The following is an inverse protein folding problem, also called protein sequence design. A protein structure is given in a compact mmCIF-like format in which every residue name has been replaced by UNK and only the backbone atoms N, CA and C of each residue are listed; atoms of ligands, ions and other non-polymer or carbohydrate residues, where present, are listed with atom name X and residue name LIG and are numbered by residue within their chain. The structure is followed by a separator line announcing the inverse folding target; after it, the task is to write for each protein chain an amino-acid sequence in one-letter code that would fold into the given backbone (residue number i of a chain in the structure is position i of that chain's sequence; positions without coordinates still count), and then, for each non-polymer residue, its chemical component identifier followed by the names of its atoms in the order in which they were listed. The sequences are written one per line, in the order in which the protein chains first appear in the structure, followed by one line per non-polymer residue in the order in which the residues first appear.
data_IF_389264448115
#
_entry.id   IF_389264448115
#
_cell.length_a   1.000
_cell.length_b   1.000
_cell.length_c   1.000
_cell.angle_alpha   90.00
_cell.angle_beta   90.00
_cell.angle_gamma   90.00
#
_symmetry.space_group_name_H-M   'P 1'
#
loop_
_entity.id
_entity.type
_entity.pdbx_description
1 polymer ?
#
# COMPACT_ATOMS: atom_id res chain seq x y z
N UNK A 1 -19.16 -57.57 34.99
CA UNK A 1 -19.37 -56.78 33.57
C UNK A 1 -18.90 -55.40 33.72
N UNK A 2 -18.27 -54.69 33.22
CA UNK A 2 -17.91 -54.31 32.10
C UNK A 2 -18.75 -53.02 32.00
N UNK A 3 -17.86 -52.23 32.11
CA UNK A 3 -17.55 -50.56 31.93
C UNK A 3 -16.38 -50.40 30.93
N UNK A 4 -17.79 -49.75 29.65
CA UNK A 4 -17.40 -49.32 28.15
C UNK A 4 -17.54 -47.81 27.98
N UNK A 5 -16.69 -47.27 28.20
CA UNK A 5 -16.01 -45.87 27.95
C UNK A 5 -16.10 -45.96 26.37
N UNK A 6 -16.82 -45.22 25.65
CA UNK A 6 -16.48 -45.08 24.28
C UNK A 6 -16.42 -43.25 24.10
N UNK A 7 -15.01 -42.34 24.20
CA UNK A 7 -15.05 -41.58 23.96
C UNK A 7 -15.19 -40.94 22.08
N UNK A 8 -15.98 -40.22 21.73
CA UNK A 8 -15.79 -39.62 20.58
C UNK A 8 -15.08 -38.72 20.23
N UNK A 9 -13.91 -39.02 19.89
CA UNK A 9 -13.03 -37.60 19.77
C UNK A 9 -13.62 -37.56 18.14
N UNK A 10 -14.18 -36.23 18.45
CA UNK A 10 -14.04 -35.55 17.03
C UNK A 10 -12.59 -35.40 16.57
N UNK A 11 -12.51 -35.67 15.36
CA UNK A 11 -11.39 -35.53 14.40
C UNK A 11 -11.74 -34.31 13.76
N UNK A 12 -10.67 -33.06 14.74
CA UNK A 12 -10.50 -31.80 14.70
C UNK A 12 -9.71 -32.41 13.01
N UNK A 13 -9.94 -32.26 11.73
CA UNK A 13 -9.66 -32.19 10.66
C UNK A 13 -8.88 -30.96 9.92
N UNK A 14 -7.47 -31.00 10.60
CA UNK A 14 -6.64 -29.38 10.24
C UNK A 14 -6.39 -29.72 8.57
N UNK A 15 -7.60 -28.64 8.20
CA UNK A 15 -7.51 -28.51 7.00
C UNK A 15 -5.96 -27.45 6.61
N UNK A 16 -5.09 -28.42 6.16
CA UNK A 16 -3.85 -27.76 5.59
C UNK A 16 -4.19 -26.91 4.73
N UNK A 17 -4.39 -25.50 4.97
CA UNK A 17 -4.10 -24.16 4.20
C UNK A 17 -2.79 -24.17 3.29
N UNK A 18 -2.71 -25.54 2.29
CA UNK A 18 -1.63 -25.16 1.04
C UNK A 18 -1.44 -23.84 0.70
N UNK A 19 -0.23 -22.99 1.65
CA UNK A 19 -0.67 -21.81 0.99
C UNK A 19 -0.18 -21.37 -0.48
N UNK A 20 -0.69 -21.42 -1.85
CA UNK A 20 -0.60 -21.13 -2.87
C UNK A 20 0.43 -20.57 -2.98
N UNK A 21 1.68 -20.52 -3.56
CA UNK A 21 2.99 -19.84 -3.74
C UNK A 21 2.68 -19.34 -5.31
N UNK A 22 3.07 -18.05 -5.70
CA UNK A 22 3.20 -17.00 -6.62
C UNK A 22 3.50 -18.08 -8.10
N UNK A 23 4.03 -18.68 -7.86
CA UNK A 23 4.95 -19.91 -9.10
C UNK A 23 3.65 -20.75 -9.26
N UNK A 24 2.89 -21.08 -8.22
CA UNK A 24 1.84 -21.84 -8.65
C UNK A 24 0.36 -21.65 -9.41
N UNK A 25 0.61 -20.50 -8.62
CA UNK A 25 -0.83 -19.08 -9.20
C UNK A 25 -0.41 -19.52 -10.71
N UNK A 26 0.81 -18.62 -11.46
CA UNK A 26 1.33 -18.70 -12.60
C UNK A 26 1.43 -19.53 -13.17
N UNK A 27 1.59 -21.06 -13.02
CA UNK A 27 1.56 -21.79 -13.38
C UNK A 27 0.09 -22.52 -14.01
N UNK A 28 -0.61 -22.13 -12.73
CA UNK A 28 -2.40 -22.45 -13.79
C UNK A 28 -2.88 -21.28 -14.79
N UNK A 29 -1.96 -19.87 -14.70
CA UNK A 29 -2.27 -19.10 -16.02
C UNK A 29 -3.02 -18.00 -14.84
N UNK A 30 -3.14 -18.04 -13.59
CA UNK A 30 -3.54 -16.50 -12.24
C UNK A 30 -2.48 -15.68 -12.49
N UNK A 31 -1.91 -14.49 -12.63
CA UNK A 31 -1.41 -13.19 -12.63
C UNK A 31 -1.40 -12.90 -11.06
N UNK A 32 -0.47 -13.43 -10.06
CA UNK A 32 -1.01 -12.77 -8.76
C UNK A 32 -1.39 -11.35 -8.43
N UNK A 33 -0.10 -10.49 -8.77
CA UNK A 33 -0.30 -9.30 -8.53
C UNK A 33 -1.42 -8.33 -9.53
N UNK A 34 -2.25 -9.29 -10.36
CA UNK A 34 -2.92 -8.89 -11.33
C UNK A 34 -4.75 -9.24 -10.86
N UNK A 35 -4.58 -10.14 -10.04
CA UNK A 35 -5.82 -11.25 -10.03
C UNK A 35 -6.47 -10.70 -8.75
N UNK A 36 -7.69 -9.31 -9.29
CA UNK A 36 -8.44 -9.95 -8.27
C UNK A 36 -9.86 -10.61 -7.53
N UNK A 37 -9.97 -11.06 -6.53
CA UNK A 37 -11.03 -11.48 -6.32
C UNK A 37 -12.69 -11.26 -7.26
N UNK A 38 -12.42 -10.39 -7.19
CA UNK A 38 -13.68 -9.75 -7.71
C UNK A 38 -14.20 -10.69 -9.24
N UNK A 39 -12.88 -10.49 -9.75
CA UNK A 39 -12.68 -11.66 -11.40
C UNK A 39 -13.02 -12.93 -11.25
N UNK A 40 -12.56 -13.22 -10.16
CA UNK A 40 -12.98 -14.52 -9.89
C UNK A 40 -14.21 -15.24 -9.69
N UNK A 41 -15.23 -14.25 -9.26
CA UNK A 41 -16.57 -13.84 -8.88
C UNK A 41 -17.04 -14.13 -10.52
N UNK A 42 -16.73 -13.66 -11.28
CA UNK A 42 -17.27 -13.47 -12.82
C UNK A 42 -17.02 -14.39 -13.69
N UNK A 43 -16.08 -15.99 -13.28
CA UNK A 43 -15.58 -16.81 -14.17
C UNK A 43 -17.02 -17.50 -13.49
N UNK A 44 -17.31 -17.46 -12.29
CA UNK A 44 -18.68 -18.16 -11.27
C UNK A 44 -20.05 -17.83 -12.45
N UNK A 45 -20.17 -16.71 -12.79
CA UNK A 45 -20.53 -16.24 -13.48
C UNK A 45 -21.11 -16.86 -15.52
N UNK A 46 -19.76 -17.14 -15.74
CA UNK A 46 -19.99 -17.22 -17.06
C UNK A 46 -19.80 -18.72 -17.54
N UNK A 47 -20.93 -19.46 -18.17
CA UNK A 47 -21.58 -20.38 -18.44
C UNK A 47 -20.39 -21.37 -19.52
N UNK A 48 -19.90 -20.56 -20.46
CA UNK A 48 -19.17 -21.09 -21.36
C UNK A 48 -18.08 -22.26 -20.46
N UNK A 49 -17.16 -21.41 -19.14
CA UNK A 49 -16.33 -21.56 -19.00
C UNK A 49 -16.53 -23.11 -17.73
N UNK A 50 -18.06 -22.92 -17.39
CA UNK A 50 -18.34 -23.96 -16.15
C UNK A 50 -18.65 -25.44 -17.22
N UNK A 51 -19.07 -25.12 -18.55
CA UNK A 51 -19.44 -25.96 -19.94
C UNK A 51 -17.68 -26.73 -19.91
N UNK A 52 -17.32 -25.96 -20.10
CA UNK A 52 -15.46 -26.31 -20.60
C UNK A 52 -14.93 -27.06 -19.52
N UNK A 53 -15.37 -26.81 -18.30
CA UNK A 53 -14.63 -27.24 -17.22
C UNK A 53 -15.41 -28.53 -16.99
N UNK A 54 -16.70 -28.62 -16.59
CA UNK A 54 -17.36 -29.55 -16.83
C UNK A 54 -17.29 -31.36 -17.87
N UNK A 55 -16.74 -30.47 -19.04
CA UNK A 55 -16.23 -31.55 -20.37
C UNK A 55 -15.01 -32.19 -19.89
N UNK A 56 -13.85 -31.14 -19.64
CA UNK A 56 -12.85 -31.63 -19.20
C UNK A 56 -12.79 -32.88 -17.88
N UNK A 57 -13.49 -32.16 -16.78
CA UNK A 57 -13.92 -33.09 -15.61
C UNK A 57 -15.01 -34.40 -15.76
N UNK A 58 -15.15 -34.72 -16.97
CA UNK A 58 -16.13 -36.01 -17.32
C UNK A 58 -14.89 -36.79 -18.67
N UNK A 59 -14.09 -36.12 -18.76
CA UNK A 59 -13.30 -36.62 -19.88
C UNK A 59 -11.66 -36.77 -19.09
N UNK A 60 -11.39 -36.64 -18.20
CA UNK A 60 -9.82 -36.59 -17.18
C UNK A 60 -10.37 -37.89 -16.36
N UNK A 61 -9.37 -38.68 -15.98
CA UNK A 61 -9.44 -39.51 -14.90
C UNK A 61 -8.38 -39.31 -13.65
N UNK A 62 -8.23 -38.14 -13.58
CA UNK A 62 -7.40 -36.92 -12.43
C UNK A 62 -8.45 -36.03 -11.97
N UNK A 63 -7.59 -35.83 -10.77
CA UNK A 63 -8.35 -34.55 -9.62
C UNK A 63 -9.67 -33.92 -10.24
N UNK A 64 -10.68 -33.80 -9.76
CA UNK A 64 -11.63 -32.62 -10.50
C UNK A 64 -10.96 -31.22 -10.26
N UNK A 65 -10.69 -30.59 -11.62
CA UNK A 65 -10.45 -29.15 -11.47
C UNK A 65 -11.02 -28.30 -10.62
N UNK A 66 -11.29 -27.64 -9.82
CA UNK A 66 -12.31 -26.01 -9.54
C UNK A 66 -11.49 -24.69 -9.75
N UNK A 67 -11.34 -24.68 -11.18
CA UNK A 67 -11.12 -22.69 -11.65
C UNK A 67 -11.65 -21.98 -10.53
N UNK A 68 -12.42 -22.19 -10.26
CA UNK A 68 -13.39 -20.99 -9.23
C UNK A 68 -12.47 -21.40 -7.84
N UNK A 69 -12.34 -22.28 -7.58
CA UNK A 69 -11.92 -22.59 -5.82
C UNK A 69 -10.55 -22.06 -6.04
N UNK A 70 -9.32 -22.98 -7.49
CA UNK A 70 -7.97 -22.58 -7.37
C UNK A 70 -7.91 -20.32 -7.90
N UNK A 71 -8.69 -19.79 -8.50
CA UNK A 71 -8.51 -18.73 -8.31
C UNK A 71 -8.84 -18.01 -7.06
N UNK A 72 -9.85 -18.23 -6.69
CA UNK A 72 -9.94 -17.78 -4.87
C UNK A 72 -8.92 -17.95 -4.07
N UNK A 73 -8.16 -19.71 -3.91
CA UNK A 73 -7.20 -19.61 -3.27
C UNK A 73 -5.71 -18.82 -3.55
N UNK A 74 -5.58 -18.48 -5.35
CA UNK A 74 -4.49 -17.11 -5.60
C UNK A 74 -4.96 -16.04 -5.44
N UNK A 75 -5.97 -15.69 -5.64
CA UNK A 75 -6.32 -14.05 -4.97
C UNK A 75 -6.46 -13.89 -3.25
N UNK A 76 -7.09 -15.05 -3.00
CA UNK A 76 -6.95 -14.93 -1.13
C UNK A 76 -5.38 -14.44 -0.87
N UNK A 77 -4.33 -15.72 -1.31
CA UNK A 77 -3.06 -16.31 -0.74
C UNK A 77 -2.13 -14.85 -1.19
N UNK A 78 -2.36 -14.34 -1.72
CA UNK A 78 -1.75 -12.70 -2.34
C UNK A 78 -2.33 -11.85 -2.30
N UNK A 79 -3.40 -11.58 -1.25
CA UNK A 79 -4.01 -10.14 -0.58
C UNK A 79 -3.07 -9.60 -0.58
N UNK A 80 -3.33 -7.91 -1.46
CA UNK A 80 -2.73 -6.72 -1.66
C UNK A 80 -1.83 -6.50 -2.59
N UNK A 81 -2.60 -5.95 -4.09
CA UNK A 81 -1.97 -5.13 -5.06
C UNK A 81 -3.20 -3.80 -4.29
N UNK A 82 -2.75 -2.80 -4.05
CA UNK A 82 -3.81 -1.99 -3.93
C UNK A 82 -3.92 -0.97 -5.13
N UNK A 83 -3.24 -1.35 -6.27
CA UNK A 83 -2.85 -0.14 -7.64
C UNK A 83 -4.57 -0.88 -8.53
N UNK A 84 -5.07 -2.22 -7.99
CA UNK A 84 -6.44 -2.73 -8.80
C UNK A 84 -7.46 -3.24 -8.10
N UNK A 85 -7.99 -2.54 -6.81
CA UNK A 85 -8.87 -2.33 -6.29
C UNK A 85 -9.37 -0.89 -5.61
N UNK A 86 -10.00 -0.11 -6.53
CA UNK A 86 -10.32 1.22 -6.82
C UNK A 86 -11.78 1.36 -5.61
N UNK A 87 -12.65 0.06 -5.23
CA UNK A 87 -13.44 -0.27 -4.47
C UNK A 87 -13.01 -0.64 -2.84
N UNK A 88 -12.16 -1.52 -2.82
CA UNK A 88 -12.06 -1.66 -1.29
C UNK A 88 -10.89 -0.39 -0.69
N UNK A 89 -11.50 1.14 -1.38
CA UNK A 89 -11.14 1.92 -0.66
C UNK A 89 -9.92 2.09 0.41
N UNK A 90 -8.71 2.64 -0.62
CA UNK A 90 -7.73 3.68 -0.34
C UNK A 90 -8.24 5.12 0.73
N UNK A 91 -9.44 5.03 0.38
CA UNK A 91 -10.39 6.14 1.20
C UNK A 91 -10.41 5.93 2.65
N UNK A 92 -9.33 6.43 3.41
CA UNK A 92 -9.35 6.38 4.48
C UNK A 92 -8.52 5.54 5.34
N UNK A 93 -7.43 5.05 4.16
CA UNK A 93 -6.51 3.97 4.57
C UNK A 93 -5.49 4.12 5.78
N UNK A 94 -5.30 5.58 5.57
CA UNK A 94 -3.92 6.36 5.99
C UNK A 94 -4.91 7.56 7.07
N UNK A 95 -5.03 7.46 8.01
CA UNK A 95 -5.45 8.48 9.07
C UNK A 95 -4.96 10.07 9.02
N UNK A 96 -3.72 9.95 8.79
CA UNK A 96 -2.96 11.38 8.80
C UNK A 96 -1.52 11.11 7.89
N UNK A 97 -1.64 12.27 7.19
CA UNK A 97 -0.31 12.43 6.47
C UNK A 97 0.64 13.66 6.78
N UNK A 98 2.26 13.63 6.29
CA UNK A 98 2.68 14.68 6.65
C UNK A 98 3.69 14.68 5.24
N UNK A 99 3.41 15.67 4.95
CA UNK A 99 4.12 15.98 3.38
C UNK A 99 5.76 17.21 4.16
N UNK A 100 7.04 16.53 3.82
CA UNK A 100 7.98 17.07 4.29
C UNK A 100 9.11 17.53 3.29
N UNK A 101 9.30 18.93 3.03
CA UNK A 101 9.79 19.46 1.82
C UNK A 101 11.68 20.52 2.58
N UNK A 102 12.56 20.71 1.86
CA UNK A 102 13.34 21.47 2.05
C UNK A 102 13.01 22.55 0.72
N UNK A 103 13.31 24.06 1.75
CA UNK A 103 13.20 25.87 1.15
C UNK A 103 13.72 25.84 0.28
N UNK A 104 15.19 25.39 0.69
CA UNK A 104 16.60 26.12 -0.46
C UNK A 104 16.24 24.68 -1.67
N UNK A 105 15.86 24.12 -1.61
CA UNK A 105 15.70 22.87 -3.09
C UNK A 105 14.04 22.51 -3.53
N UNK A 106 13.11 23.18 -2.80
CA UNK A 106 11.90 23.17 -3.44
C UNK A 106 11.31 23.83 -4.67
N UNK A 107 12.37 24.82 -4.84
CA UNK A 107 12.60 25.42 -6.38
C UNK A 107 12.82 24.48 -7.45
N UNK A 108 13.93 23.68 -7.44
CA UNK A 108 14.19 22.33 -8.13
C UNK A 108 12.84 22.02 -8.56
N UNK A 109 11.80 21.72 -7.65
CA UNK A 109 11.03 20.83 -7.55
C UNK A 109 9.31 21.85 -7.86
N UNK A 110 9.57 21.95 -8.99
CA UNK A 110 8.38 23.51 -9.32
C UNK A 110 7.01 22.95 -9.12
N UNK A 111 6.78 21.69 -10.03
CA UNK A 111 5.48 21.30 -8.96
C UNK A 111 5.30 21.25 -7.75
N UNK A 112 5.76 20.62 -6.75
CA UNK A 112 5.85 20.75 -5.94
C UNK A 112 5.84 21.90 -4.73
N UNK A 113 6.37 22.68 -5.34
CA UNK A 113 6.41 24.15 -5.03
C UNK A 113 5.06 24.59 -5.33
N UNK A 114 4.79 24.50 -6.58
CA UNK A 114 3.56 25.10 -7.18
C UNK A 114 2.01 24.20 -6.70
N UNK A 115 2.49 23.27 -5.81
CA UNK A 115 1.50 22.48 -5.33
C UNK A 115 1.19 23.16 -3.46
N UNK A 116 2.09 23.13 -2.80
CA UNK A 116 2.54 24.00 -1.78
C UNK A 116 2.08 25.74 -2.00
N UNK A 117 2.04 26.19 -2.56
CA UNK A 117 1.94 27.77 -2.85
C UNK A 117 0.24 28.08 -3.46
N UNK A 118 -0.20 26.68 -4.12
CA UNK A 118 -1.47 27.29 -4.53
C UNK A 118 -2.93 26.13 -3.84
N UNK A 119 -2.17 25.28 -4.33
CA UNK A 119 -3.44 24.04 -3.60
C UNK A 119 -3.25 23.52 -1.91
N UNK A 120 -2.08 24.01 -1.60
CA UNK A 120 -2.01 23.49 0.13
C UNK A 120 -3.14 23.78 1.11
N UNK A 121 -3.43 25.00 1.13
CA UNK A 121 -4.72 25.58 1.44
C UNK A 121 -5.82 24.94 0.68
N UNK A 122 -6.28 24.87 -0.45
CA UNK A 122 -7.23 23.89 -0.38
C UNK A 122 -7.27 22.70 0.18
N UNK A 123 -6.41 21.55 0.26
CA UNK A 123 -6.04 20.25 0.54
C UNK A 123 -6.34 20.43 2.59
N UNK A 124 -5.85 21.74 3.02
CA UNK A 124 -6.19 22.14 4.47
C UNK A 124 -7.24 21.73 5.02
N UNK A 125 -7.91 23.02 3.96
CA UNK A 125 -9.75 23.14 4.20
C UNK A 125 -10.10 21.77 4.06
N UNK A 126 -10.25 21.38 3.06
CA UNK A 126 -11.09 19.41 3.14
C UNK A 126 -10.56 18.59 4.23
N UNK A 127 -9.19 18.29 4.42
CA UNK A 127 -8.38 17.39 5.39
C UNK A 127 -8.52 17.76 6.92
N UNK A 128 -8.46 18.89 7.22
CA UNK A 128 -7.97 19.98 8.44
C UNK A 128 -6.84 19.92 8.81
N UNK A 129 -6.06 20.93 9.88
CA UNK A 129 -4.78 20.96 9.96
C UNK A 129 -4.20 19.64 10.83
N UNK A 130 -5.36 19.21 11.34
CA UNK A 130 -4.83 18.30 12.60
C UNK A 130 -4.52 16.77 11.09
N UNK A 131 -4.95 16.30 10.50
CA UNK A 131 -4.85 15.45 9.39
C UNK A 131 -3.99 15.17 8.44
N UNK A 132 -3.83 16.30 7.99
CA UNK A 132 -2.42 16.80 6.63
C UNK A 132 -1.89 17.84 7.37
N UNK A 133 -0.45 17.64 7.68
CA UNK A 133 0.51 18.85 7.70
C UNK A 133 1.48 19.03 6.46
N UNK A 134 2.54 20.04 6.05
CA UNK A 134 2.93 20.28 5.53
C UNK A 134 4.29 20.77 6.55
N UNK A 135 5.35 20.40 6.20
CA UNK A 135 6.41 21.34 6.89
C UNK A 135 7.65 21.98 6.03
N UNK A 136 8.62 22.44 6.52
CA UNK A 136 10.08 22.79 5.99
C UNK A 136 11.09 21.49 6.56
N UNK A 137 11.41 20.82 6.14
CA UNK A 137 12.96 19.95 6.46
C UNK A 137 14.04 21.00 6.67
N UNK A 138 14.47 20.96 8.43
CA UNK A 138 15.70 21.87 8.91
C UNK A 138 16.24 21.16 8.71
N UNK A 139 16.81 19.71 8.59
CA UNK A 139 17.93 18.88 8.60
C UNK A 139 18.29 18.70 6.70
N UNK A 140 19.66 19.36 7.30
CA UNK A 140 20.43 18.54 6.02
C UNK A 140 20.36 16.93 5.95
N UNK A 141 19.87 16.12 5.21
CA UNK A 141 20.01 14.55 4.74
C UNK A 141 21.40 13.97 4.52
N UNK A 142 22.78 14.73 4.89
CA UNK A 142 24.01 14.49 4.97
C UNK A 142 24.32 13.73 6.02
N UNK A 143 24.69 12.51 5.99
CA UNK A 143 25.97 11.82 6.81
C UNK A 143 27.05 12.35 7.23
N UNK A 144 27.10 12.54 8.34
CA UNK A 144 28.04 13.35 9.27
C UNK A 144 29.17 13.18 8.55
N UNK A 145 29.56 12.17 7.83
CA UNK A 145 31.08 11.77 7.34
C UNK A 145 30.92 12.21 5.93
N UNK A 146 29.75 12.24 5.26
CA UNK A 146 29.60 12.94 3.66
C UNK A 146 29.86 14.63 3.93
N UNK A 147 29.44 15.18 5.12
CA UNK A 147 29.72 16.79 5.32
C UNK A 147 30.78 17.29 5.13
N UNK A 148 31.26 16.02 6.15
CA UNK A 148 32.85 16.49 6.71
C UNK A 148 33.72 16.48 5.35
N UNK A 149 33.42 15.26 4.37
CA UNK A 149 34.09 15.07 3.28
C UNK A 149 33.64 16.32 2.31
N UNK A 150 32.69 17.05 2.29
CA UNK A 150 32.17 18.17 1.25
C UNK A 150 32.98 19.63 1.76
N UNK A 151 33.02 19.98 3.30
CA UNK A 151 33.68 20.52 3.74
C UNK A 151 35.46 21.11 3.67
N UNK A 152 35.75 19.77 3.54
CA UNK A 152 37.36 19.66 2.86
C UNK A 152 37.28 19.70 1.42
N UNK A 153 36.58 19.14 0.37
CA UNK A 153 36.31 19.37 -1.01
C UNK A 153 35.87 21.19 -0.92
N UNK A 154 36.06 22.11 -0.57
CA UNK A 154 35.68 23.56 -1.20
C UNK A 154 34.29 23.98 -2.11
N UNK A 155 33.66 22.81 -1.91
CA UNK A 155 32.28 23.05 -2.68
C UNK A 155 31.18 23.66 -1.86
N UNK A 156 30.89 24.98 -2.10
CA UNK A 156 29.76 25.67 -1.38
C UNK A 156 28.57 24.82 -1.23
N UNK A 157 27.76 24.60 -0.09
CA UNK A 157 26.75 24.24 0.56
C UNK A 157 25.80 24.48 0.03
N UNK A 158 25.36 24.64 -1.51
CA UNK A 158 24.30 25.10 -2.08
C UNK A 158 23.39 23.97 -2.29
N UNK A 159 22.61 23.49 -1.82
CA UNK A 159 21.93 22.68 -2.55
C UNK A 159 21.56 21.30 -1.11
N UNK A 160 21.83 21.20 0.05
CA UNK A 160 21.76 20.28 0.93
C UNK A 160 20.58 19.97 1.46
N UNK A 161 19.53 19.76 0.59
CA UNK A 161 18.16 19.38 1.19
C UNK A 161 17.99 18.32 0.43
N UNK A 162 17.30 17.24 1.10
CA UNK A 162 16.63 15.57 0.20
C UNK A 162 15.34 16.31 -0.43
N UNK A 163 14.99 15.48 -0.99
CA UNK A 163 13.79 15.74 -1.91
C UNK A 163 12.93 15.56 -1.08
N UNK A 164 11.61 16.67 -1.39
CA UNK A 164 10.40 16.45 -0.68
C UNK A 164 9.75 15.12 -0.36
N UNK A 165 9.32 14.65 0.57
CA UNK A 165 9.25 13.26 0.90
C UNK A 165 7.24 13.73 1.50
N UNK A 166 6.52 12.47 1.05
CA UNK A 166 4.96 11.96 1.88
C UNK A 166 5.16 11.29 2.76
N UNK A 167 4.82 11.15 4.11
CA UNK A 167 4.57 10.44 4.80
C UNK A 167 3.57 9.96 5.44
N UNK A 168 3.07 9.04 5.05
CA UNK A 168 1.69 8.21 5.42
C UNK A 168 1.60 7.50 7.08
N UNK A 169 0.53 7.98 7.68
CA UNK A 169 0.55 7.28 9.14
C UNK A 169 -1.07 6.86 9.16
N UNK A 170 -1.34 5.33 9.82
CA UNK A 170 -2.76 4.91 10.27
C UNK A 170 -3.15 5.40 11.41
N UNK A 171 -1.88 5.38 12.73
CA UNK A 171 -2.52 5.74 14.06
C UNK A 171 -2.05 7.19 14.42
N UNK A 172 -2.48 7.97 15.18
CA UNK A 172 -1.58 9.41 16.08
C UNK A 172 -0.76 8.41 17.18
N UNK A 173 0.37 8.18 17.14
CA UNK A 173 1.16 7.99 18.07
C UNK A 173 1.62 8.78 19.39
N UNK A 174 1.66 10.09 18.74
CA UNK A 174 1.88 10.95 19.59
C UNK A 174 0.36 11.70 20.54
N UNK A 175 0.62 11.88 21.68
CA UNK A 175 -0.47 12.52 22.79
C UNK A 175 -1.10 13.86 22.05
N UNK A 176 -2.28 13.66 22.17
CA UNK A 176 -3.07 15.19 22.26
C UNK A 176 -2.03 16.44 21.93
N UNK A 177 -1.62 16.92 20.89
CA UNK A 177 -1.15 18.29 20.60
C UNK A 177 0.13 18.60 20.28
N UNK A 178 0.98 17.33 19.98
CA UNK A 178 2.50 17.35 19.36
C UNK A 178 1.78 17.19 17.77
N UNK A 179 2.67 17.96 17.11
CA UNK A 179 3.11 17.80 15.91
C UNK A 179 3.64 16.80 15.41
N UNK A 180 3.29 16.20 14.02
CA UNK A 180 4.53 15.43 13.41
C UNK A 180 6.29 15.44 13.11
N UNK A 181 6.85 15.18 13.32
CA UNK A 181 7.92 15.51 13.33
C UNK A 181 8.55 14.74 12.28
N UNK A 182 9.98 15.03 11.30
CA UNK A 182 10.70 14.25 10.26
C UNK A 182 11.04 13.37 11.43
N UNK A 183 11.19 12.98 12.36
CA UNK A 183 11.61 12.05 13.17
C UNK A 183 11.00 10.71 13.51
N UNK A 184 9.90 10.85 13.16
CA UNK A 184 8.59 10.01 13.07
C UNK A 184 8.66 8.77 11.29
N UNK A 185 9.78 9.00 10.73
CA UNK A 185 9.80 8.06 9.62
C UNK A 185 9.43 7.10 9.48
N UNK A 186 10.35 6.38 10.84
CA UNK A 186 10.34 5.27 11.38
C UNK A 186 8.84 4.58 11.95
N UNK A 187 7.70 5.60 11.84
CA UNK A 187 6.52 5.37 12.39
C UNK A 187 5.57 5.51 11.61
N UNK A 188 6.42 6.25 9.82
CA UNK A 188 5.58 5.93 8.97
C UNK A 188 4.89 5.07 8.23
N UNK A 189 3.85 4.62 7.74
CA UNK A 189 3.18 3.28 7.27
C UNK A 189 4.22 3.15 6.23
N UNK A 190 4.15 4.06 5.86
CA UNK A 190 4.89 4.73 3.78
C UNK A 190 5.49 5.67 3.77
N UNK A 191 6.18 5.91 3.18
CA UNK A 191 7.29 7.16 2.91
C UNK A 191 7.41 6.76 1.54
N UNK A 192 6.94 8.13 0.82
CA UNK A 192 6.54 8.29 -0.79
C UNK A 192 7.60 9.32 -1.18
N UNK A 193 8.41 9.11 -1.83
CA UNK A 193 9.53 10.28 -2.38
C UNK A 193 8.86 10.84 -3.70
N UNK A 194 8.96 12.17 -3.63
CA UNK A 194 7.68 12.63 -4.38
C UNK A 194 8.80 13.84 -5.76
N UNK A 195 9.97 13.21 -5.78
CA UNK A 195 10.54 13.35 -6.75
C UNK A 195 10.04 13.34 -8.34
N UNK A 196 10.10 14.30 -9.21
CA UNK A 196 8.98 13.77 -10.62
C UNK A 196 7.56 13.68 -10.67
N UNK A 197 7.22 13.57 -9.05
CA UNK A 197 5.48 14.14 -8.85
C UNK A 197 4.74 15.04 -9.80
N UNK A 198 4.12 15.24 -10.51
CA UNK A 198 3.21 16.17 -10.47
C UNK A 198 2.07 16.58 -9.93
N UNK A 199 2.09 17.95 -9.43
CA UNK A 199 0.91 18.30 -9.06
C UNK A 199 -0.37 18.00 -8.35
N UNK A 200 -1.07 17.73 -9.79
CA UNK A 200 -2.38 17.32 -10.02
C UNK A 200 -2.54 15.66 -9.07
N UNK A 201 -1.71 14.87 -9.29
CA UNK A 201 -1.44 13.16 -8.80
C UNK A 201 -0.85 13.47 -7.63
N UNK A 202 -0.36 14.02 -6.63
CA UNK A 202 -0.01 14.52 -5.60
C UNK A 202 -1.22 14.97 -4.45
N UNK A 203 -2.58 16.23 -5.45
CA UNK A 203 -3.62 16.79 -4.96
C UNK A 203 -4.72 15.25 -4.85
N UNK A 204 -4.93 14.80 -5.84
CA UNK A 204 -5.54 13.80 -6.23
C UNK A 204 -5.73 12.70 -5.13
N UNK A 205 -3.71 12.29 -4.97
CA UNK A 205 -3.33 10.87 -3.88
C UNK A 205 -3.97 11.85 -2.75
N UNK A 206 -3.52 12.67 -2.32
CA UNK A 206 -3.96 13.48 -0.51
C UNK A 206 -5.74 13.26 -0.37
N UNK A 207 -6.41 13.77 -1.65
CA UNK A 207 -7.61 14.09 -1.82
C UNK A 207 -8.24 12.11 -1.70
N UNK A 208 -7.87 11.41 -1.86
CA UNK A 208 -8.28 9.98 -2.64
C UNK A 208 -7.90 9.07 -1.30
N UNK A 209 -6.61 9.65 -0.61
CA UNK A 209 -6.07 8.36 0.76
C UNK A 209 -6.38 9.12 2.04
N UNK A 210 -6.38 10.66 1.74
CA UNK A 210 -7.22 10.83 3.51
C UNK A 210 -8.52 11.15 3.45
N UNK A 211 -9.36 10.62 4.76
CA UNK A 211 -10.49 10.45 4.56
C UNK A 211 -10.97 12.48 5.22
N UNK A 212 -12.15 12.84 5.26
CA UNK A 212 -12.64 14.26 4.60
C UNK A 212 -12.49 14.67 6.57
N UNK A 213 -12.31 16.12 6.54
CA UNK A 213 -12.26 16.93 8.18
C UNK A 213 -13.61 16.44 9.13
#
# INVERSE_FOLDING_TARGET
MNVLLLSLATIVGSTEATSFTEEACLERGFDPPNLSCETCRLLEESATLQSLQSKHNSHNQYDPIDIVAECHSCCQSHKFNPTLHPGSSLRGKYRFALLTYNKNTIDQYGEIKDFIERDLDDVLSFKGDKRFQAMASEKSTLDADTMRMLMMMGGGLQGLGGPPKLMLFDNQTKGKGEAWSEEDESEAVEVIKLKGWKREDLKDMLLTLLPNA
#
